data_IF_409890099062
#
_entry.id   IF_409890099062
#
_cell.length_a   1.000
_cell.length_b   1.000
_cell.length_c   1.000
_cell.angle_alpha   90.00
_cell.angle_beta   90.00
_cell.angle_gamma   90.00
#
_symmetry.space_group_name_H-M   'P 1'
#
loop_
_entity.id
_entity.type
_entity.pdbx_description
1 polymer ?
#
# COMPACT_ATOMS: atom_id res chain seq x y z
N UNK A 1 -26.92 -10.81 28.91
CA UNK A 1 -27.73 -11.21 27.87
C UNK A 1 -27.72 -12.68 27.97
N UNK A 2 -26.56 -13.53 27.30
CA UNK A 2 -26.36 -14.97 27.80
C UNK A 2 -26.44 -15.39 28.72
N UNK A 3 -26.55 -15.02 30.05
CA UNK A 3 -25.77 -16.06 31.40
C UNK A 3 -28.25 -15.79 31.86
N UNK A 4 -28.40 -14.60 31.15
CA UNK A 4 -30.02 -14.91 31.91
C UNK A 4 -31.03 -15.33 30.71
N UNK A 5 -30.54 -15.97 28.90
CA UNK A 5 -31.16 -16.52 28.68
C UNK A 5 -31.03 -18.04 28.48
N UNK A 6 -29.63 -18.38 29.34
CA UNK A 6 -29.13 -19.49 30.19
C UNK A 6 -30.25 -20.08 31.14
N UNK A 7 -30.30 -19.31 32.06
CA UNK A 7 -31.14 -19.06 33.08
C UNK A 7 -32.53 -19.78 33.07
N UNK A 8 -33.01 -19.40 31.95
CA UNK A 8 -34.61 -19.35 31.45
C UNK A 8 -34.68 -19.93 30.44
N UNK A 9 -34.10 -20.40 30.18
CA UNK A 9 -33.86 -22.22 29.48
C UNK A 9 -32.97 -23.40 29.04
N UNK A 10 -32.54 -23.95 30.48
CA UNK A 10 -31.64 -24.64 30.77
C UNK A 10 -31.07 -25.88 29.48
N UNK A 11 -32.29 -26.47 29.56
CA UNK A 11 -31.53 -27.33 28.36
C UNK A 11 -31.05 -26.92 26.87
N UNK A 12 -31.90 -25.97 26.53
CA UNK A 12 -31.20 -25.32 25.14
C UNK A 12 -29.60 -24.90 24.81
N UNK A 13 -28.79 -24.81 26.24
CA UNK A 13 -27.53 -24.56 26.58
C UNK A 13 -27.06 -25.55 27.21
N UNK A 14 -26.36 -26.70 27.31
CA UNK A 14 -25.99 -27.25 28.33
C UNK A 14 -24.77 -26.93 28.68
N UNK A 15 -24.26 -26.86 29.61
CA UNK A 15 -23.49 -26.33 30.64
C UNK A 15 -22.00 -26.45 29.69
N UNK A 16 -21.43 -27.58 28.47
CA UNK A 16 -20.67 -27.63 27.79
C UNK A 16 -20.34 -26.62 26.71
N UNK A 17 -21.92 -26.15 26.36
CA UNK A 17 -22.29 -25.70 24.94
C UNK A 17 -20.97 -24.28 24.88
N UNK A 18 -21.07 -23.79 26.01
CA UNK A 18 -19.68 -22.95 26.20
C UNK A 18 -18.27 -22.93 25.53
N UNK A 19 -17.67 -24.35 26.46
CA UNK A 19 -16.77 -24.41 26.55
C UNK A 19 -16.53 -25.51 24.67
N UNK A 20 -17.44 -25.78 24.28
CA UNK A 20 -17.45 -26.83 22.92
C UNK A 20 -17.29 -25.03 21.80
N UNK A 21 -18.37 -23.92 21.75
CA UNK A 21 -17.71 -22.67 20.50
C UNK A 21 -16.76 -22.24 21.09
N UNK A 22 -16.24 -21.85 22.74
CA UNK A 22 -14.57 -21.67 22.86
C UNK A 22 -13.80 -22.18 22.36
N UNK A 23 -13.65 -23.28 22.32
CA UNK A 23 -12.76 -24.30 21.55
C UNK A 23 -12.87 -23.99 20.22
N UNK A 24 -14.10 -24.36 19.88
CA UNK A 24 -13.99 -24.45 18.23
C UNK A 24 -13.63 -22.94 17.38
N UNK A 25 -13.84 -21.80 18.43
CA UNK A 25 -13.21 -20.25 18.01
C UNK A 25 -11.50 -20.58 17.64
N UNK A 26 -11.05 -21.02 19.00
CA UNK A 26 -9.95 -21.40 19.20
C UNK A 26 -9.16 -21.91 17.81
N UNK A 27 -9.27 -23.16 17.57
CA UNK A 27 -9.08 -23.82 16.44
C UNK A 27 -9.13 -23.22 15.78
N UNK A 28 -9.92 -22.19 15.03
CA UNK A 28 -10.36 -21.43 13.71
C UNK A 28 -9.75 -20.34 13.85
N UNK A 29 -8.98 -19.66 14.91
CA UNK A 29 -8.34 -18.64 15.22
C UNK A 29 -6.78 -18.78 14.86
N UNK A 30 -6.61 -20.56 15.47
CA UNK A 30 -4.77 -21.44 14.88
C UNK A 30 -5.02 -21.40 13.67
N UNK A 31 -5.97 -21.97 13.04
CA UNK A 31 -5.93 -22.32 11.73
C UNK A 31 -5.82 -21.04 10.58
N UNK A 32 -6.55 -20.13 11.09
CA UNK A 32 -6.21 -18.56 10.59
C UNK A 32 -4.85 -17.95 10.89
N UNK A 33 -4.49 -18.09 11.74
CA UNK A 33 -3.18 -17.71 11.85
C UNK A 33 -1.77 -18.82 11.18
N UNK A 34 -2.20 -19.96 11.13
CA UNK A 34 -1.00 -21.02 10.50
C UNK A 34 -1.50 -20.43 8.68
N UNK A 35 -2.47 -20.09 7.79
CA UNK A 35 -2.56 -19.58 6.94
C UNK A 35 -2.16 -18.65 7.01
N UNK A 36 -2.53 -17.22 7.75
CA UNK A 36 -1.38 -15.92 7.39
C UNK A 36 0.29 -15.81 7.66
N UNK A 37 0.21 -17.10 7.98
CA UNK A 37 1.74 -17.47 8.11
C UNK A 37 2.52 -18.16 6.44
N UNK A 38 1.69 -19.14 5.88
CA UNK A 38 1.93 -19.74 5.12
C UNK A 38 1.57 -18.85 3.60
N UNK A 39 1.12 -17.76 4.20
CA UNK A 39 0.78 -16.36 2.86
C UNK A 39 2.28 -15.30 3.23
N UNK A 40 2.80 -15.42 4.39
CA UNK A 40 3.83 -14.30 4.76
C UNK A 40 5.15 -14.91 4.22
N UNK A 41 5.19 -16.89 3.98
CA UNK A 41 6.23 -16.99 3.53
C UNK A 41 6.93 -17.06 2.66
N UNK A 42 6.26 -16.26 1.35
CA UNK A 42 6.90 -16.62 0.22
C UNK A 42 6.46 -15.27 -0.86
N UNK A 43 6.97 -14.35 -0.21
CA UNK A 43 8.04 -13.50 -1.69
C UNK A 43 8.74 -12.14 -0.44
N UNK A 44 10.32 -12.92 -0.68
CA UNK A 44 11.34 -12.46 -0.26
C UNK A 44 11.46 -11.13 -1.44
N UNK A 45 11.25 -10.04 -0.36
CA UNK A 45 11.14 -8.63 -1.53
C UNK A 45 12.44 -8.71 -1.45
N UNK A 46 12.96 -7.96 -2.11
CA UNK A 46 14.13 -8.24 -2.59
C UNK A 46 14.72 -6.19 -2.39
N UNK A 47 15.73 -6.72 -1.10
CA UNK A 47 16.06 -5.66 -0.19
C UNK A 47 17.24 -4.45 -1.35
N UNK A 48 16.73 -3.38 -0.32
CA UNK A 48 17.05 -1.99 -1.24
C UNK A 48 18.36 -2.11 -1.95
N UNK A 49 19.46 -2.46 -1.64
CA UNK A 49 20.82 -2.80 -1.69
C UNK A 49 21.10 -3.85 -2.49
N UNK A 50 20.45 -4.28 -3.20
CA UNK A 50 20.08 -5.76 -3.84
C UNK A 50 19.90 -4.38 -5.80
N UNK A 51 19.21 -3.81 -5.38
CA UNK A 51 18.58 -2.86 -6.78
C UNK A 51 19.74 -1.97 -6.78
N UNK A 52 20.53 -1.43 -5.70
CA UNK A 52 21.36 -0.46 -6.24
C UNK A 52 22.01 -0.51 -7.59
N UNK A 53 22.95 -1.57 -7.88
CA UNK A 53 23.77 -1.71 -9.22
C UNK A 53 22.91 -1.51 -9.66
N UNK A 54 21.98 -2.08 -10.05
CA UNK A 54 20.57 -1.95 -11.33
C UNK A 54 20.61 -0.75 -11.57
N UNK A 55 20.08 -0.19 -10.75
CA UNK A 55 19.54 1.66 -10.66
C UNK A 55 21.06 2.31 -11.04
N UNK A 56 22.14 2.08 -10.70
CA UNK A 56 23.34 2.78 -11.19
C UNK A 56 23.58 2.57 -12.55
N UNK A 57 23.75 0.87 -12.60
CA UNK A 57 23.96 0.73 -13.96
C UNK A 57 22.99 1.59 -15.26
N UNK A 58 21.98 1.58 -14.92
CA UNK A 58 20.37 1.86 -15.69
C UNK A 58 20.34 3.86 -15.46
N UNK A 59 21.09 4.03 -14.45
CA UNK A 59 21.71 6.05 -14.12
C UNK A 59 22.74 5.90 -15.37
N UNK A 60 23.61 5.68 -15.74
CA UNK A 60 24.61 5.46 -15.96
C UNK A 60 24.40 5.98 -17.95
N UNK A 61 23.43 4.68 -18.07
CA UNK A 61 22.54 4.42 -19.37
C UNK A 61 21.71 5.56 -19.85
N UNK A 62 21.29 5.85 -18.65
CA UNK A 62 20.11 7.20 -19.03
C UNK A 62 20.87 8.16 -20.06
N UNK A 63 21.70 8.93 -20.37
CA UNK A 63 22.11 9.98 -21.13
C UNK A 63 22.12 9.10 -22.40
N UNK A 64 22.30 7.84 -22.75
CA UNK A 64 22.15 6.98 -24.02
C UNK A 64 21.16 6.80 -24.75
N UNK A 65 20.05 6.40 -24.18
CA UNK A 65 18.59 6.68 -24.06
C UNK A 65 18.49 7.71 -24.85
N UNK A 66 17.07 7.11 -25.87
CA UNK A 66 16.85 8.07 -26.62
C UNK A 66 15.45 8.62 -25.93
N UNK A 67 15.24 9.98 -26.38
CA UNK A 67 14.18 10.66 -25.54
C UNK A 67 12.82 9.91 -25.55
N UNK A 68 12.26 9.35 -26.28
CA UNK A 68 11.02 8.94 -26.36
C UNK A 68 11.28 7.20 -25.52
N UNK A 69 11.92 6.57 -25.60
CA UNK A 69 12.99 5.38 -24.62
C UNK A 69 12.85 6.22 -22.86
N UNK A 70 13.01 7.33 -22.87
CA UNK A 70 12.90 8.09 -22.09
C UNK A 70 11.52 8.04 -21.13
N UNK A 71 10.70 9.09 -22.24
CA UNK A 71 9.40 8.88 -21.96
C UNK A 71 8.50 7.90 -21.64
N UNK A 72 8.81 6.81 -22.27
CA UNK A 72 8.39 5.86 -22.25
C UNK A 72 8.44 5.06 -20.71
N UNK A 73 9.40 5.26 -20.22
CA UNK A 73 9.79 4.99 -18.92
C UNK A 73 9.45 5.68 -17.84
N UNK A 74 9.33 7.24 -18.16
CA UNK A 74 8.62 7.93 -17.20
C UNK A 74 7.22 8.21 -17.39
N UNK A 75 6.33 7.01 -18.16
CA UNK A 75 5.21 7.77 -18.16
C UNK A 75 4.57 6.31 -17.66
N UNK A 76 5.91 5.18 -17.23
CA UNK A 76 5.40 3.93 -16.53
C UNK A 76 5.62 4.19 -15.02
N UNK A 77 6.69 5.11 -14.78
CA UNK A 77 6.85 5.43 -13.37
C UNK A 77 6.15 6.35 -12.28
N UNK A 78 5.53 7.78 -13.48
CA UNK A 78 4.87 8.51 -12.86
C UNK A 78 3.43 8.31 -13.36
N UNK A 79 2.16 8.51 -12.02
CA UNK A 79 1.44 8.47 -11.99
C UNK A 79 0.80 9.35 -12.94
N UNK A 80 0.86 10.82 -12.22
CA UNK A 80 0.37 11.97 -12.23
C UNK A 80 1.84 12.85 -12.20
N UNK A 81 2.07 14.00 -13.09
CA UNK A 81 2.84 15.33 -12.91
C UNK A 81 1.56 16.78 -12.68
N UNK A 82 2.22 17.44 -11.44
CA UNK A 82 1.25 18.36 -11.21
C UNK A 82 2.03 19.76 -11.21
N UNK A 83 1.72 20.21 -12.52
CA UNK A 83 2.52 21.98 -12.14
C UNK A 83 1.61 22.52 -12.13
N UNK A 84 2.20 23.41 -10.63
CA UNK A 84 1.81 24.73 -9.78
C UNK A 84 2.20 25.72 -10.71
N UNK A 85 1.39 26.66 -11.05
CA UNK A 85 2.06 28.03 -12.01
C UNK A 85 1.22 28.79 -11.17
N UNK A 86 2.28 29.99 -10.84
CA UNK A 86 2.06 31.08 -9.39
C UNK A 86 2.86 32.38 -10.32
N UNK A 87 1.45 33.24 -10.47
CA UNK A 87 2.40 34.57 -10.79
C UNK A 87 3.23 34.89 -9.52
N UNK A 88 4.22 35.17 -9.82
CA UNK A 88 5.27 36.40 -8.54
C UNK A 88 5.44 37.75 -9.19
N UNK A 89 4.32 38.03 -7.92
CA UNK A 89 4.81 39.70 -7.62
C UNK A 89 6.25 40.44 -7.23
N UNK A 90 6.90 40.31 -8.07
CA UNK A 90 8.17 40.57 -7.61
C UNK A 90 8.18 42.02 -8.62
N UNK A 91 7.92 42.88 -8.46
CA UNK A 91 8.02 44.17 -8.75
C UNK A 91 7.00 44.46 -10.35
N UNK A 92 7.42 45.47 -10.80
CA UNK A 92 7.12 45.79 -12.32
C UNK A 92 6.66 44.91 -13.12
N UNK A 93 7.71 43.20 -12.94
CA UNK A 93 7.60 42.88 -13.64
C UNK A 93 6.87 41.24 -13.37
N UNK A 94 5.82 40.62 -14.06
CA UNK A 94 5.03 39.77 -13.78
C UNK A 94 6.10 38.66 -14.15
N UNK A 95 6.40 37.65 -13.58
CA UNK A 95 7.03 36.48 -13.65
C UNK A 95 6.15 35.37 -13.66
N UNK A 96 6.15 34.10 -14.20
CA UNK A 96 5.42 32.85 -13.79
C UNK A 96 6.53 31.93 -13.55
N UNK A 97 5.69 31.79 -12.23
CA UNK A 97 6.97 30.82 -11.23
C UNK A 97 6.44 29.17 -11.19
N UNK A 98 7.04 28.44 -11.73
CA UNK A 98 6.31 27.12 -11.67
C UNK A 98 6.88 26.11 -10.86
N UNK A 99 6.44 25.29 -10.14
CA UNK A 99 6.52 24.29 -9.30
C UNK A 99 5.70 22.94 -9.47
N UNK A 100 6.85 22.24 -9.65
CA UNK A 100 6.49 20.79 -10.17
C UNK A 100 6.08 19.81 -9.33
N UNK A 101 5.18 18.84 -8.74
CA UNK A 101 5.36 18.00 -8.33
C UNK A 101 5.20 16.63 -8.93
N UNK A 102 5.76 15.45 -8.74
CA UNK A 102 5.52 14.35 -9.41
C UNK A 102 4.91 13.34 -8.12
N UNK A 103 4.04 12.54 -8.79
CA UNK A 103 3.60 11.71 -8.37
C UNK A 103 3.68 9.91 -8.55
N UNK A 104 4.43 8.80 -7.84
CA UNK A 104 4.76 7.79 -8.59
C UNK A 104 4.07 7.12 -8.71
N UNK A 105 3.87 5.90 -8.93
CA UNK A 105 2.67 4.78 -9.12
C UNK A 105 2.65 3.85 -8.26
N UNK A 106 3.61 3.63 -7.14
CA UNK A 106 4.00 3.17 -6.23
C UNK A 106 3.66 3.78 -4.95
N UNK A 107 3.21 5.11 -4.75
CA UNK A 107 3.15 5.99 -3.77
C UNK A 107 1.13 5.73 -3.77
N UNK A 108 0.55 5.88 -2.52
CA UNK A 108 -0.90 6.31 -2.66
C UNK A 108 -1.22 7.83 -3.17
N UNK A 109 -2.32 7.26 -3.95
CA UNK A 109 -2.31 8.26 -4.77
C UNK A 109 -3.64 9.47 -4.07
N UNK A 110 -3.18 11.11 -3.75
CA UNK A 110 -4.05 11.41 -3.12
C UNK A 110 -5.04 11.97 -3.29
N UNK A 111 -5.11 11.58 -4.24
CA UNK A 111 -6.81 11.64 -5.15
C UNK A 111 -8.06 10.51 -5.64
N UNK A 112 -7.15 9.78 -4.73
CA UNK A 112 -7.91 8.48 -5.04
C UNK A 112 -9.52 8.81 -5.02
N UNK A 113 -9.60 9.72 -4.09
CA UNK A 113 -11.17 10.20 -3.27
C UNK A 113 -11.93 10.85 -3.21
N UNK A 114 -11.12 11.27 -4.44
CA UNK A 114 -11.86 13.36 -5.42
C UNK A 114 -12.92 12.79 -6.59
#
# INVERSE_FOLDING_TARGET
RLVTENAMDPEKYPADSFSRVRDQFLGKKGDLVKHLQSLSEVEATPTREEFRPLIVGLMAEWKALHAVEQNAMLRRLLRRIVINSRKSDQGAQWSLVRTYEFHPVWEPDPWADA
#
